data_IF_033639491673
#
_entry.id   IF_033639491673
#
_cell.length_a   1.000
_cell.length_b   1.000
_cell.length_c   1.000
_cell.angle_alpha   90.00
_cell.angle_beta   90.00
_cell.angle_gamma   90.00
#
_symmetry.space_group_name_H-M   'P 1'
#
loop_
_entity.id
_entity.type
_entity.pdbx_description
1 polymer ?
#
# COMPACT_ATOMS: atom_id res chain seq x y z
N UNK A 1 6.92 12.88 3.58
CA UNK A 1 5.75 11.74 4.50
C UNK A 1 5.91 10.61 3.77
N UNK A 2 5.89 9.64 4.44
CA UNK A 2 5.76 8.32 4.02
C UNK A 2 4.15 8.05 3.50
N UNK A 3 4.10 7.27 2.68
CA UNK A 3 2.58 6.68 2.03
C UNK A 3 2.62 4.69 2.03
N UNK A 4 1.83 4.36 2.72
CA UNK A 4 1.48 2.82 2.04
C UNK A 4 0.33 2.79 0.90
N UNK A 5 0.75 2.03 0.13
CA UNK A 5 -0.17 2.41 -1.23
C UNK A 5 -0.27 0.54 -1.47
N UNK A 6 -1.75 0.62 -2.37
CA UNK A 6 -1.83 -1.10 -2.62
C UNK A 6 -2.52 -0.73 -4.18
N UNK A 7 -2.66 -2.16 -4.74
CA UNK A 7 -3.45 -2.15 -6.23
C UNK A 7 -4.63 -1.20 -6.21
N UNK A 8 -5.33 -1.22 -7.16
CA UNK A 8 -6.59 -0.79 -7.81
C UNK A 8 -7.56 -1.66 -7.76
N UNK A 9 -8.85 -1.66 -7.47
CA UNK A 9 -9.76 -3.16 -7.23
C UNK A 9 -8.80 -4.24 -6.02
N UNK A 10 -8.65 -3.05 -5.19
CA UNK A 10 -8.20 -3.97 -3.95
C UNK A 10 -9.28 -4.86 -3.36
N UNK A 11 -8.95 -6.13 -2.87
CA UNK A 11 -9.50 -7.28 -2.33
C UNK A 11 -8.85 -6.96 -1.11
N UNK A 12 -8.96 -8.33 0.05
CA UNK A 12 -8.77 -8.04 1.25
C UNK A 12 -7.43 -8.51 1.55
N UNK A 13 -6.64 -8.95 0.88
CA UNK A 13 -5.43 -9.03 1.00
C UNK A 13 -4.67 -7.19 0.69
N UNK A 14 -4.91 -6.53 -0.06
CA UNK A 14 -4.28 -6.01 -0.02
C UNK A 14 -4.98 -4.85 0.99
N UNK A 15 -5.97 -4.76 1.30
CA UNK A 15 -6.79 -3.83 2.77
C UNK A 15 -6.64 -4.31 3.64
N UNK A 16 -5.62 -5.63 4.19
CA UNK A 16 -5.07 -6.64 5.55
C UNK A 16 -4.20 -5.95 5.46
N UNK A 17 -3.34 -5.63 4.44
CA UNK A 17 -1.82 -5.42 4.12
C UNK A 17 -1.66 -3.93 4.47
N UNK A 18 -2.09 -2.98 3.82
CA UNK A 18 -2.44 -1.72 4.58
C UNK A 18 -2.32 -1.46 5.50
N UNK A 19 -2.77 -1.97 6.35
CA UNK A 19 -3.23 -2.32 7.74
C UNK A 19 -1.90 -2.92 8.38
N UNK A 20 -1.14 -3.78 7.88
CA UNK A 20 -0.20 -4.80 8.71
C UNK A 20 1.20 -3.64 8.35
N UNK A 21 1.01 -3.55 7.17
CA UNK A 21 2.34 -2.45 7.19
C UNK A 21 2.35 -1.07 7.63
N UNK A 22 0.84 -0.56 8.24
CA UNK A 22 0.72 0.57 8.92
C UNK A 22 1.22 0.30 10.39
N UNK A 23 1.28 -0.98 10.72
CA UNK A 23 1.62 -1.50 12.11
C UNK A 23 3.38 -1.61 11.91
N UNK A 24 3.77 -2.00 10.96
CA UNK A 24 5.46 -2.06 10.94
C UNK A 24 6.43 -0.80 10.68
N UNK A 25 5.46 0.23 10.37
CA UNK A 25 6.04 1.93 9.52
C UNK A 25 4.61 3.00 10.18
N UNK A 26 4.61 2.93 11.43
CA UNK A 26 3.91 3.50 12.26
C UNK A 26 3.66 5.07 11.79
N UNK A 27 4.62 6.08 11.19
CA UNK A 27 5.05 7.08 10.76
C UNK A 27 4.32 7.31 9.68
N UNK A 28 3.96 5.99 8.59
CA UNK A 28 3.24 6.00 7.29
C UNK A 28 1.94 6.28 7.23
N UNK A 29 1.23 7.20 5.83
CA UNK A 29 -0.20 7.61 5.94
C UNK A 29 -0.54 6.04 5.02
N UNK A 30 -1.36 5.32 5.38
CA UNK A 30 -1.66 4.22 4.66
C UNK A 30 -3.37 4.59 3.83
N UNK A 31 -2.65 4.78 2.74
CA UNK A 31 -3.88 5.50 1.49
C UNK A 31 -5.00 4.40 1.17
N UNK A 32 -6.32 4.32 1.01
CA UNK A 32 -6.88 3.52 0.69
C UNK A 32 -7.10 4.01 -1.17
N UNK A 33 -7.03 2.94 -2.03
CA UNK A 33 -6.85 2.95 -3.48
C UNK A 33 -8.46 3.69 -3.77
N UNK A 34 -8.57 4.27 -5.33
CA UNK A 34 -9.90 4.75 -5.28
C UNK A 34 -10.71 3.44 -5.73
N UNK A 35 -11.23 2.86 -6.39
CA UNK A 35 -11.44 1.39 -6.37
C UNK A 35 -11.29 0.66 -5.46
N UNK A 36 -11.72 -0.10 -4.48
CA UNK A 36 -11.99 -1.16 -3.20
C UNK A 36 -13.07 -2.09 -4.00
N UNK A 37 -13.07 -3.57 -3.80
CA UNK A 37 -13.97 -4.32 -3.98
C UNK A 37 -15.25 -4.32 -3.77
N UNK A 38 -16.52 -4.90 -4.10
CA UNK A 38 -17.67 -4.43 -3.11
C UNK A 38 -17.85 -5.23 -1.94
N UNK A 39 -17.22 -6.47 -1.43
CA UNK A 39 -16.73 -7.14 -0.10
C UNK A 39 -16.08 -6.38 0.85
N UNK A 40 -14.93 -6.12 0.03
CA UNK A 40 -14.22 -4.97 0.84
C UNK A 40 -14.95 -3.72 1.64
N UNK A 41 -15.55 -2.98 0.72
CA UNK A 41 -16.34 -2.26 0.97
C UNK A 41 -16.99 -1.98 1.99
N UNK A 42 -18.31 -3.25 1.71
CA UNK A 42 -19.29 -3.63 2.56
C UNK A 42 -18.47 -3.46 4.22
N UNK A 43 -17.38 -4.39 3.89
CA UNK A 43 -16.08 -4.24 5.72
C UNK A 43 -15.95 -2.76 5.81
N UNK A 44 -15.24 -2.38 5.17
CA UNK A 44 -15.21 -0.77 5.65
C UNK A 44 -16.02 0.02 5.96
N UNK A 45 -17.28 -0.48 5.31
CA UNK A 45 -18.72 0.73 5.84
C UNK A 45 -19.29 0.59 7.09
N UNK A 46 -18.54 -0.74 7.45
CA UNK A 46 -18.92 -1.21 9.29
C UNK A 46 -17.74 -1.11 10.08
N UNK A 47 -16.29 -0.55 9.83
CA UNK A 47 -15.17 -0.48 10.34
C UNK A 47 -14.52 0.37 9.87
N UNK A 48 -14.56 1.35 9.80
CA UNK A 48 -13.84 2.56 9.05
C UNK A 48 -13.17 3.52 9.99
N UNK A 49 -14.02 3.69 10.63
CA UNK A 49 -14.01 5.26 12.22
C UNK A 49 -12.93 3.66 13.12
N UNK A 50 -12.67 2.54 12.95
CA UNK A 50 -11.26 1.88 13.73
C UNK A 50 -9.96 1.35 13.02
N UNK A 51 -9.96 2.25 11.78
CA UNK A 51 -9.28 1.99 10.20
C UNK A 51 -8.64 3.23 10.44
N UNK A 52 -7.07 3.10 10.26
CA UNK A 52 -6.32 3.95 10.23
C UNK A 52 -6.16 4.62 8.73
N UNK A 53 -7.30 4.19 8.01
CA UNK A 53 -7.09 4.45 7.03
C UNK A 53 -7.54 6.16 6.28
N UNK A 54 -6.78 6.48 5.33
CA UNK A 54 -6.89 8.07 4.75
C UNK A 54 -7.33 7.85 2.88
N UNK A 55 -8.11 8.28 2.56
CA UNK A 55 -8.53 8.69 1.02
C UNK A 55 -7.87 9.20 0.57
N UNK A 56 -7.72 9.05 -0.53
CA UNK A 56 -6.47 10.08 -1.62
C UNK A 56 -6.71 11.16 -1.88
N UNK A 57 -7.83 11.31 -1.43
CA UNK A 57 -8.09 13.31 -1.70
C UNK A 57 -7.82 13.58 -0.23
N UNK A 58 -8.09 13.13 0.72
CA UNK A 58 -7.61 13.40 2.17
C UNK A 58 -6.17 13.59 2.65
N UNK A 59 -5.33 12.86 1.69
CA UNK A 59 -3.80 12.64 2.13
C UNK A 59 -3.39 14.51 2.18
N UNK A 60 -2.18 14.47 3.23
CA UNK A 60 -1.83 16.00 3.42
C UNK A 60 -1.02 16.04 2.23
N UNK A 61 -1.03 17.63 1.88
CA UNK A 61 -0.34 18.24 0.69
C UNK A 61 1.11 18.46 0.75
N UNK A 62 1.57 17.43 1.29
CA UNK A 62 3.29 17.53 1.68
C UNK A 62 3.62 16.70 0.44
N UNK A 63 5.32 16.65 0.16
CA UNK A 63 5.81 16.04 -0.13
C UNK A 63 6.18 14.72 0.12
N UNK A 64 6.11 13.57 -0.51
CA UNK A 64 6.22 12.30 -0.38
C UNK A 64 7.66 12.11 -0.87
N UNK A 65 8.43 11.59 0.38
CA UNK A 65 9.48 11.08 0.41
C UNK A 65 10.06 9.25 0.08
N UNK A 66 8.89 8.81 0.67
CA UNK A 66 8.88 7.45 0.35
C UNK A 66 7.48 6.70 0.16
N UNK A 67 7.42 5.69 -1.06
CA UNK A 67 6.32 4.82 -0.89
C UNK A 67 6.93 3.38 -0.55
N UNK A 68 5.44 2.58 0.53
CA UNK A 68 5.48 1.32 0.52
C UNK A 68 4.57 0.93 -0.40
N UNK A 69 4.73 0.11 -1.06
CA UNK A 69 3.94 -0.76 -1.97
C UNK A 69 3.75 -2.20 -0.90
N UNK A 70 2.38 -2.47 -1.56
CA UNK A 70 1.61 -3.49 -0.43
C UNK A 70 0.93 -4.26 -1.33
N UNK A 71 1.04 -5.65 -1.25
CA UNK A 71 0.27 -6.27 -2.57
C UNK A 71 0.44 -6.17 -3.87
N UNK A 72 1.57 -5.41 -4.20
CA UNK A 72 1.55 -4.99 -5.98
C UNK A 72 2.88 -4.29 -5.92
N UNK A 73 3.05 -4.60 -7.33
CA UNK A 73 4.26 -3.73 -7.89
C UNK A 73 4.27 -2.88 -8.79
N UNK A 74 2.87 -2.04 -8.33
CA UNK A 74 2.50 -1.01 -9.24
C UNK A 74 2.25 0.05 -8.64
N UNK A 75 3.33 1.24 -9.08
CA UNK A 75 2.91 2.74 -8.34
C UNK A 75 1.76 3.46 -8.93
N UNK A 76 0.57 3.56 -8.02
CA UNK A 76 -0.09 4.82 -8.06
C UNK A 76 0.25 5.87 -7.63
N UNK A 77 0.07 6.91 -9.05
CA UNK A 77 0.53 8.36 -8.40
C UNK A 77 -0.30 9.25 -7.90
N UNK A 78 0.46 9.78 -6.61
CA UNK A 78 -0.02 10.95 -5.73
C UNK A 78 0.68 12.14 -5.93
N UNK A 79 -0.56 13.26 -5.52
CA UNK A 79 0.09 14.42 -5.43
C UNK A 79 0.98 14.70 -4.63
N UNK A 80 2.64 15.41 -4.87
CA UNK A 80 3.47 15.11 -3.93
C UNK A 80 4.65 14.18 -4.23
N UNK A 81 4.56 13.08 -5.17
CA UNK A 81 5.34 12.37 -5.33
C UNK A 81 6.05 13.11 -6.54
N UNK A 82 7.39 12.55 -6.79
CA UNK A 82 9.09 13.21 -7.08
C UNK A 82 9.47 12.24 -8.10
N UNK A 83 10.46 12.47 -9.12
CA UNK A 83 10.75 11.34 -9.73
C UNK A 83 11.83 10.43 -9.36
N UNK A 84 12.39 11.02 -7.99
CA UNK A 84 13.47 10.87 -6.91
C UNK A 84 12.92 9.73 -6.24
N UNK A 85 11.37 9.86 -5.93
CA UNK A 85 10.63 8.88 -4.58
C UNK A 85 11.14 7.48 -4.73
N UNK A 86 11.40 7.05 -3.39
CA UNK A 86 12.01 6.29 -3.11
C UNK A 86 10.61 5.06 -2.94
N UNK A 87 10.79 4.05 -3.44
CA UNK A 87 9.80 2.89 -3.40
C UNK A 87 9.90 1.37 -2.83
N UNK A 88 9.23 1.09 -1.78
CA UNK A 88 9.60 -0.30 -1.16
C UNK A 88 8.45 -1.23 -1.29
N UNK A 89 8.66 -2.39 -2.20
CA UNK A 89 7.85 -3.44 -2.59
C UNK A 89 7.60 -3.90 -1.52
N UNK A 90 6.33 -4.70 -0.70
CA UNK A 90 5.84 -5.90 -0.06
C UNK A 90 5.01 -6.53 -0.92
N UNK A 91 5.08 -7.94 -1.29
CA UNK A 91 4.61 -8.17 -2.19
C UNK A 91 4.72 -9.57 -1.94
N UNK A 92 3.59 -10.86 -2.47
CA UNK A 92 3.85 -12.48 -2.69
C UNK A 92 3.70 -12.69 -3.92
N UNK A 93 3.52 -11.79 -5.17
CA UNK A 93 3.67 -12.18 -6.65
C UNK A 93 5.03 -11.97 -6.78
N UNK A 94 5.92 -13.18 -8.02
CA UNK A 94 6.76 -13.03 -8.73
C UNK A 94 7.13 -11.76 -8.74
N UNK A 95 8.29 -11.45 -8.85
CA UNK A 95 9.03 -10.21 -9.75
C UNK A 95 8.97 -10.54 -10.96
N UNK A 96 8.05 -9.79 -11.79
CA UNK A 96 7.98 -10.17 -13.37
C UNK A 96 9.18 -8.76 -14.47
N UNK A 97 9.35 -7.94 -13.44
CA UNK A 97 10.41 -6.25 -13.72
C UNK A 97 11.15 -6.15 -13.13
N UNK A 98 12.06 -5.80 -14.02
CA UNK A 98 13.21 -4.42 -13.17
C UNK A 98 12.74 -3.45 -12.64
N UNK A 99 13.19 -2.97 -11.29
CA UNK A 99 12.92 -1.74 -10.90
C UNK A 99 13.52 -0.92 -11.22
N UNK A 100 13.15 0.48 -11.45
CA UNK A 100 14.30 1.42 -10.96
C UNK A 100 15.57 1.64 -10.10
N UNK A 101 16.57 2.22 -9.61
CA UNK A 101 17.76 1.90 -8.89
C UNK A 101 16.98 2.48 -7.35
N UNK A 102 15.80 3.38 -7.13
CA UNK A 102 15.89 3.72 -6.26
C UNK A 102 14.09 2.87 -5.38
N UNK A 103 13.87 1.45 -6.02
CA UNK A 103 13.11 0.67 -5.56
C UNK A 103 13.66 -0.56 -5.17
N UNK A 104 13.69 -0.74 -4.07
CA UNK A 104 13.40 -2.27 -3.37
C UNK A 104 12.24 -2.83 -3.41
N UNK A 105 12.98 -4.54 -3.67
CA UNK A 105 11.32 -5.62 -3.70
C UNK A 105 12.25 -6.48 -2.07
N UNK A 106 10.62 -6.68 -1.06
CA UNK A 106 11.28 -7.74 -0.12
C UNK A 106 9.38 -8.43 -0.60
N UNK A 107 10.33 -9.97 -0.89
CA UNK A 107 8.85 -10.68 -1.49
C UNK A 107 9.57 -12.01 -1.37
N UNK A 108 8.30 -13.13 -1.52
CA UNK A 108 7.97 -14.44 -1.42
C UNK A 108 6.92 -14.94 -2.04
N UNK A 109 6.70 -15.83 -3.25
CA UNK A 109 5.90 -16.56 -3.87
C UNK A 109 5.14 -16.96 -2.25
N UNK A 110 3.89 -16.51 -2.25
CA UNK A 110 3.14 -16.89 -0.70
C UNK A 110 2.02 -16.77 -1.32
N UNK A 111 0.86 -17.65 -0.49
CA UNK A 111 -0.91 -17.60 -0.58
C UNK A 111 -1.01 -15.91 -0.40
N UNK A 112 -0.53 -15.36 0.51
CA UNK A 112 -1.02 -13.39 0.44
C UNK A 112 0.04 -12.74 0.93
N UNK A 113 0.06 -11.82 0.95
CA UNK A 113 1.27 -10.81 1.59
C UNK A 113 0.71 -10.55 2.68
N UNK A 114 -0.30 -10.48 3.37
CA UNK A 114 0.05 -10.17 4.66
C UNK A 114 0.20 -11.82 5.84
N UNK A 115 0.64 -12.19 4.79
CA UNK A 115 1.38 -14.08 5.66
C UNK A 115 2.73 -13.00 5.53
N UNK A 116 3.67 -12.40 4.52
CA UNK A 116 4.75 -11.93 4.72
C UNK A 116 4.81 -11.03 5.59
N UNK A 117 3.66 -10.40 6.13
CA UNK A 117 3.87 -9.16 7.25
C UNK A 117 3.69 -9.83 8.37
N UNK A 118 3.52 -10.50 8.54
CA UNK A 118 3.11 -11.47 10.51
C UNK A 118 4.04 -12.48 10.66
N UNK A 119 5.22 -12.57 9.88
CA UNK A 119 6.02 -13.39 10.56
C UNK A 119 7.20 -12.84 10.80
#
# INVERSE_FOLDING_TARGET
MEVILTHENADFDAIASLLGAKKLFPEAVPVLPRRVNRNCRAFLSLYDAELPFVHPDDVPRRRIQRAILVDTQGLTTLKGMRRDLQVDIIDHHEQNRKFPPRWRFSGEPMGATTTLLVE
#
